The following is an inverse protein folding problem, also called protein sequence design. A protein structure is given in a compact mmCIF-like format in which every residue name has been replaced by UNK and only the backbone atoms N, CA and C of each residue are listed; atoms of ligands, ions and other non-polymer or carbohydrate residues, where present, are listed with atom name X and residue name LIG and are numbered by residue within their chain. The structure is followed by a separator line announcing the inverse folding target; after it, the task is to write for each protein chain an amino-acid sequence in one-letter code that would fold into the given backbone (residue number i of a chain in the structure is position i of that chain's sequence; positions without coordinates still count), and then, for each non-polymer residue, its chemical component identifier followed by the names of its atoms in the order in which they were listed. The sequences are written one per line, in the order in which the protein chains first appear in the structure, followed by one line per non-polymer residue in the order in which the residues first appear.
data_IF_556003422619
#
_entry.id   IF_556003422619
#
_cell.length_a   1.000
_cell.length_b   1.000
_cell.length_c   1.000
_cell.angle_alpha   90.00
_cell.angle_beta   90.00
_cell.angle_gamma   90.00
#
_symmetry.space_group_name_H-M   'P 1'
#
loop_
_entity.id
_entity.type
_entity.pdbx_description
1 polymer ?
#
# COMPACT_ATOMS: atom_id res chain seq x y z
N UNK A 1 11.61 13.70 12.55
CA UNK A 1 9.62 13.17 12.63
C UNK A 1 9.40 13.50 10.58
N UNK A 2 8.26 12.59 10.04
CA UNK A 2 7.96 13.51 9.23
C UNK A 2 6.92 13.38 9.15
N UNK A 3 6.33 14.78 8.53
CA UNK A 3 4.87 15.18 8.79
C UNK A 3 3.70 14.58 7.93
N UNK A 4 2.64 14.41 8.22
CA UNK A 4 1.63 13.68 7.64
C UNK A 4 1.70 13.84 6.02
N UNK A 5 1.11 15.34 6.05
CA UNK A 5 1.65 15.75 4.36
C UNK A 5 2.75 15.51 3.85
N UNK A 6 3.81 15.60 4.20
CA UNK A 6 5.18 15.44 3.81
C UNK A 6 4.99 13.98 3.77
N UNK A 7 4.65 13.03 4.31
CA UNK A 7 4.24 11.80 3.91
C UNK A 7 3.46 11.02 2.70
N UNK A 8 2.44 11.85 2.72
CA UNK A 8 1.36 12.20 1.72
C UNK A 8 2.14 12.25 0.42
N UNK A 9 2.84 13.40 -0.02
CA UNK A 9 3.53 14.15 -1.06
C UNK A 9 4.59 13.00 -1.44
N UNK A 10 5.62 12.29 -0.46
CA UNK A 10 6.53 11.59 -1.07
C UNK A 10 5.44 9.93 -0.96
N UNK A 11 4.75 9.78 -0.91
CA UNK A 11 4.28 8.73 -1.43
C UNK A 11 3.54 8.77 -2.83
N UNK A 12 2.77 10.09 -3.11
CA UNK A 12 2.03 10.02 -4.09
C UNK A 12 3.25 10.42 -5.35
N UNK A 13 4.50 10.88 -5.23
CA UNK A 13 5.40 11.26 -5.91
C UNK A 13 6.19 9.87 -6.19
N UNK A 14 6.34 8.90 -5.67
CA UNK A 14 6.84 7.46 -5.43
C UNK A 14 6.09 6.33 -6.38
N UNK A 15 4.62 6.53 -6.12
CA UNK A 15 3.95 6.19 -6.74
C UNK A 15 2.94 6.33 -8.14
N UNK A 16 3.50 7.60 -8.84
CA UNK A 16 2.81 8.68 -9.44
C UNK A 16 1.42 8.85 -9.22
N UNK A 17 0.91 8.63 -8.22
CA UNK A 17 -0.10 9.24 -7.95
C UNK A 17 -0.78 10.31 -7.65
N UNK A 18 -1.88 11.02 -7.58
CA UNK A 18 -2.48 12.78 -7.02
C UNK A 18 -3.60 12.03 -5.82
N UNK A 19 -3.51 10.86 -5.49
CA UNK A 19 -4.75 10.74 -3.97
C UNK A 19 -4.91 11.95 -3.13
N UNK A 20 -5.45 12.39 -3.04
CA UNK A 20 -6.10 13.67 -2.28
C UNK A 20 -7.30 12.88 -1.07
N UNK A 21 -6.59 12.71 0.37
CA UNK A 21 -7.58 12.18 0.98
C UNK A 21 -8.50 13.24 1.68
N UNK A 22 -9.95 12.50 1.92
CA UNK A 22 -10.88 13.38 2.42
C UNK A 22 -10.96 13.19 4.06
N UNK A 23 -10.14 13.23 4.75
CA UNK A 23 -10.12 13.10 6.38
C UNK A 23 -8.88 13.64 6.91
N UNK A 24 -8.59 13.38 8.40
CA UNK A 24 -6.82 13.58 8.87
C UNK A 24 -6.51 12.79 8.92
N UNK A 25 -4.89 12.97 8.50
CA UNK A 25 -3.91 12.03 8.06
C UNK A 25 -2.66 12.20 9.36
N UNK A 26 -2.73 10.73 9.90
CA UNK A 26 -1.48 11.18 11.08
C UNK A 26 -0.75 9.89 10.81
N UNK A 27 0.44 10.00 11.61
CA UNK A 27 1.47 9.14 11.43
C UNK A 27 1.63 8.44 13.08
N UNK A 28 1.90 7.60 13.37
CA UNK A 28 2.32 6.46 14.57
C UNK A 28 2.99 5.11 14.06
N UNK A 29 3.78 5.36 15.21
CA UNK A 29 4.74 3.52 15.31
C UNK A 29 5.16 3.35 14.02
N UNK A 30 5.74 4.40 12.82
CA UNK A 30 5.89 4.08 11.41
C UNK A 30 4.89 3.92 10.50
N UNK A 31 3.36 3.65 10.80
CA UNK A 31 2.52 3.23 10.62
C UNK A 31 1.63 5.39 9.82
N UNK A 32 1.13 5.07 8.84
CA UNK A 32 0.02 6.23 8.18
C UNK A 32 -1.28 5.40 8.09
N UNK A 33 -2.20 6.47 8.82
CA UNK A 33 -3.49 6.26 9.11
C UNK A 33 -3.83 7.31 8.30
N UNK A 34 -5.38 6.65 7.91
CA UNK A 34 -6.64 8.04 7.23
C UNK A 34 -7.65 7.72 8.22
N UNK A 35 -8.04 8.89 9.06
CA UNK A 35 -9.17 9.05 9.85
C UNK A 35 -10.38 9.80 9.67
N UNK A 36 -11.59 9.93 9.45
CA UNK A 36 -13.14 10.46 8.33
C UNK A 36 -13.69 11.11 9.72
N UNK A 37 -13.86 10.60 10.77
CA UNK A 37 -14.89 10.86 11.47
C UNK A 37 -14.93 11.88 12.29
N UNK A 38 -14.11 13.07 11.25
CA UNK A 38 -13.87 14.52 11.83
C UNK A 38 -13.18 15.22 12.71
N UNK A 39 -13.57 14.35 14.12
CA UNK A 39 -12.59 14.59 15.41
C UNK A 39 -12.18 13.73 15.44
N UNK A 40 -10.10 13.40 15.70
CA UNK A 40 -9.94 12.45 16.36
C UNK A 40 -9.77 12.73 18.02
N UNK A 41 -10.65 11.47 18.46
CA UNK A 41 -10.48 12.00 20.12
C UNK A 41 -9.27 11.45 20.51
N UNK A 42 -8.85 12.27 21.02
CA UNK A 42 -7.47 12.80 22.55
C UNK A 42 -6.91 11.07 22.89
N UNK A 43 -8.25 10.68 23.01
CA UNK A 43 -8.15 9.41 24.36
C UNK A 43 -8.19 8.06 22.95
N UNK A 44 -8.34 7.88 21.73
CA UNK A 44 -8.27 6.54 21.22
C UNK A 44 -7.56 6.83 19.86
N UNK A 45 -6.06 6.38 20.23
CA UNK A 45 -5.28 6.48 19.13
C UNK A 45 -5.00 5.54 17.91
N UNK A 46 -5.62 4.39 17.75
CA UNK A 46 -5.52 3.48 16.90
C UNK A 46 -6.91 3.58 16.37
N UNK A 47 -7.90 4.71 15.91
CA UNK A 47 -8.76 4.81 14.75
C UNK A 47 -8.72 5.28 13.62
N UNK A 48 -8.61 4.66 12.38
CA UNK A 48 -8.82 5.52 11.13
C UNK A 48 -8.24 3.89 10.28
N UNK A 49 -7.91 4.27 9.08
CA UNK A 49 -7.81 3.20 8.18
C UNK A 49 -6.18 2.92 7.91
N UNK A 50 -5.08 2.26 8.36
CA UNK A 50 -4.16 2.00 8.12
C UNK A 50 -3.40 1.81 6.57
N UNK A 51 -3.23 3.03 6.20
CA UNK A 51 -2.81 2.89 4.58
C UNK A 51 -1.68 2.94 4.06
N UNK A 52 -0.30 3.16 4.61
CA UNK A 52 1.19 2.94 4.26
C UNK A 52 1.44 2.81 5.69
N UNK A 53 2.94 2.69 5.32
CA UNK A 53 4.45 2.63 6.36
C UNK A 53 4.94 3.63 5.69
N UNK A 54 5.70 4.61 6.87
CA UNK A 54 6.89 5.72 6.88
C UNK A 54 8.01 5.64 5.39
N UNK A 55 8.04 4.09 5.02
CA UNK A 55 8.92 3.05 4.50
C UNK A 55 8.53 3.58 3.12
N UNK A 56 7.31 3.81 2.64
CA UNK A 56 6.47 4.16 1.80
C UNK A 56 5.78 2.63 0.99
N UNK A 57 5.57 1.84 1.67
CA UNK A 57 5.29 0.73 1.66
C UNK A 57 3.33 0.22 1.92
N UNK A 58 2.44 0.51 0.81
CA UNK A 58 1.11 0.40 1.26
C UNK A 58 0.44 -0.64 1.43
N UNK A 59 -0.48 -0.47 2.57
CA UNK A 59 -1.74 -1.90 2.74
C UNK A 59 -2.68 -1.79 1.93
N UNK A 60 -2.87 -3.21 1.49
CA UNK A 60 -4.23 -3.46 0.67
C UNK A 60 -4.67 -2.07 0.67
N UNK A 61 -5.51 -1.82 1.10
CA UNK A 61 -6.49 -0.67 1.43
C UNK A 61 -5.69 0.55 1.14
N UNK A 62 -4.41 0.77 1.53
CA UNK A 62 -3.88 1.91 0.95
C UNK A 62 -3.54 2.07 -0.64
N UNK A 63 -3.23 0.39 -1.39
CA UNK A 63 -2.63 -0.14 -2.76
C UNK A 63 -4.54 0.74 -3.07
N UNK A 64 -5.18 -0.04 -2.75
CA UNK A 64 -6.85 0.44 -3.35
C UNK A 64 -7.13 1.98 -3.31
N UNK A 65 -6.67 2.63 -2.13
CA UNK A 65 -6.35 4.14 -2.39
C UNK A 65 -5.53 4.74 -3.37
N UNK A 66 -4.42 4.70 -3.72
CA UNK A 66 -3.46 5.53 -4.10
C UNK A 66 -3.60 4.54 -5.64
N UNK A 67 -4.27 3.80 -6.08
CA UNK A 67 -3.73 2.91 -7.11
C UNK A 67 -4.88 3.18 -8.01
N UNK A 68 -5.75 4.07 -7.42
CA UNK A 68 -6.71 4.50 -8.64
C UNK A 68 -6.10 5.70 -9.45
N UNK A 69 -5.40 6.16 -9.17
CA UNK A 69 -4.76 7.64 -9.93
C UNK A 69 -3.14 7.34 -10.12
N UNK A 70 -2.60 5.93 -9.20
CA UNK A 70 -1.34 5.90 -9.57
C UNK A 70 -0.87 5.90 -11.09
N UNK A 71 0.19 6.42 -11.75
CA UNK A 71 1.05 5.61 -12.62
C UNK A 71 2.40 4.35 -12.99
N UNK A 72 2.42 3.61 -11.33
CA UNK A 72 3.52 3.05 -10.93
C UNK A 72 2.55 1.70 -10.41
N UNK A 73 2.06 0.95 -11.63
CA UNK A 73 1.50 -0.62 -11.36
C UNK A 73 2.40 -1.59 -12.11
N UNK A 74 2.03 -2.27 -11.24
CA UNK A 74 2.37 -4.14 -12.11
C UNK A 74 1.10 -5.05 -12.19
N UNK A 75 1.11 -5.46 -13.74
CA UNK A 75 -0.16 -6.52 -13.80
C UNK A 75 0.67 -8.00 -13.44
N UNK A 76 -0.01 -8.57 -12.64
CA UNK A 76 0.16 -10.44 -12.70
C UNK A 76 -0.80 -10.89 -13.18
N UNK A 77 -0.69 -12.36 -13.61
CA UNK A 77 -1.52 -12.91 -13.87
C UNK A 77 -2.34 -13.66 -12.97
N UNK A 78 -3.50 -14.38 -13.09
CA UNK A 78 -4.57 -14.90 -12.52
C UNK A 78 -3.73 -15.79 -11.68
N UNK A 79 -3.28 -16.75 -12.17
CA UNK A 79 -2.30 -17.62 -11.62
C UNK A 79 -1.18 -17.33 -10.89
N UNK A 80 -0.19 -16.31 -10.56
CA UNK A 80 0.16 -15.88 -10.10
C UNK A 80 0.35 -14.87 -8.97
N UNK A 81 -1.29 -14.49 -8.97
CA UNK A 81 -2.53 -13.61 -7.80
C UNK A 81 -2.88 -15.02 -7.12
N UNK A 82 -3.25 -16.10 -7.37
CA UNK A 82 -3.41 -16.76 -6.94
C UNK A 82 -1.91 -17.44 -5.57
N UNK A 83 -1.18 -17.50 -6.08
CA UNK A 83 0.47 -17.65 -5.29
C UNK A 83 0.34 -16.66 -4.18
N UNK A 84 0.45 -15.35 -4.90
CA UNK A 84 0.69 -14.39 -3.92
C UNK A 84 -0.14 -14.41 -2.82
N UNK A 85 -1.65 -14.42 -2.71
CA UNK A 85 -2.57 -14.45 -1.97
C UNK A 85 -2.07 -16.04 -0.72
N UNK A 86 -1.45 -16.78 -1.49
CA UNK A 86 -1.31 -17.93 -0.44
C UNK A 86 0.40 -18.06 0.09
N UNK A 87 0.89 -16.46 -0.03
CA UNK A 87 2.27 -15.97 0.25
C UNK A 87 3.30 -16.44 -0.12
N UNK A 88 2.97 -16.54 -1.43
CA UNK A 88 4.79 -17.08 -1.88
C UNK A 88 4.91 -15.90 -2.58
N UNK A 89 6.00 -15.62 -3.37
CA UNK A 89 6.96 -14.62 -3.56
C UNK A 89 6.76 -15.40 -5.21
N UNK A 90 6.98 -13.84 -5.87
CA UNK A 90 6.39 -13.87 -7.65
C UNK A 90 8.01 -13.72 -7.47
N UNK A 91 8.43 -14.54 -9.53
CA UNK A 91 9.70 -13.97 -10.28
C UNK A 91 8.70 -13.20 -11.04
N UNK A 92 9.75 -11.37 -11.27
CA UNK A 92 9.56 -10.73 -11.91
C UNK A 92 10.76 -9.69 -12.45
N UNK A 93 10.36 -9.11 -13.36
CA UNK A 93 11.69 -8.64 -14.27
C UNK A 93 11.43 -6.85 -14.08
N UNK A 94 10.13 -6.75 -13.00
CA UNK A 94 10.00 -5.47 -12.37
C UNK A 94 11.18 -4.22 -12.10
N UNK A 95 11.17 -3.08 -12.08
CA UNK A 95 12.44 -2.31 -11.30
C UNK A 95 11.91 -2.43 -10.32
N UNK A 96 13.04 -2.79 -9.19
CA UNK A 96 13.59 -2.81 -7.50
C UNK A 96 12.23 -1.65 -6.92
N UNK A 97 12.14 -1.85 -6.00
CA UNK A 97 11.22 -0.99 -4.88
C UNK A 97 9.87 -1.74 -4.51
N UNK A 98 9.02 -0.95 -4.21
CA UNK A 98 7.44 -1.04 -3.47
C UNK A 98 6.82 -0.41 -5.35
N UNK A 99 5.79 -1.62 -5.34
CA UNK A 99 5.04 -1.73 -6.37
C UNK A 99 3.61 -2.08 -6.22
N UNK A 100 2.60 -1.30 -6.98
CA UNK A 100 1.15 -1.55 -6.86
C UNK A 100 0.58 -2.96 -6.94
N UNK A 101 0.20 -3.66 -6.72
CA UNK A 101 -0.10 -4.98 -8.19
C UNK A 101 -1.69 -4.51 -8.33
N UNK A 102 -1.73 -5.53 -9.95
CA UNK A 102 -3.52 -5.22 -9.88
C UNK A 102 -3.34 -6.98 -11.17
N UNK A 103 -4.53 -7.48 -10.90
CA UNK A 103 -4.65 -8.47 -11.98
C UNK A 103 -5.90 -8.11 -12.76
N UNK A 104 -6.11 -8.36 -13.95
CA UNK A 104 -7.67 -8.00 -14.88
C UNK A 104 -7.63 -6.68 -14.37
N UNK A 105 -7.08 -5.66 -14.34
CA UNK A 105 -7.22 -4.14 -13.79
C UNK A 105 -8.12 -4.06 -12.29
N UNK A 106 -8.04 -4.74 -11.63
CA UNK A 106 -8.28 -4.62 -9.97
C UNK A 106 -7.22 -4.32 -9.48
N UNK A 107 -6.66 -3.79 -8.38
CA UNK A 107 -5.78 -3.18 -7.34
C UNK A 107 -5.55 -4.83 -6.51
N UNK A 108 -4.57 -5.72 -6.41
CA UNK A 108 -4.64 -6.20 -5.03
C UNK A 108 -3.74 -6.49 -4.01
N UNK A 109 -2.76 -5.48 -3.97
CA UNK A 109 -2.41 -4.86 -3.19
C UNK A 109 -0.86 -4.22 -3.71
N UNK A 110 0.15 -4.72 -2.67
CA UNK A 110 1.47 -3.85 -2.74
C UNK A 110 2.82 -5.16 -2.67
N UNK A 111 3.61 -4.96 -3.88
CA UNK A 111 4.27 -5.74 -3.18
C UNK A 111 6.04 -5.09 -3.40
N UNK A 112 6.71 -5.35 -3.09
CA UNK A 112 8.39 -5.40 -2.78
C UNK A 112 9.32 -5.87 -3.91
N UNK A 113 9.63 -5.44 -4.75
CA UNK A 113 10.69 -6.09 -5.78
C UNK A 113 12.13 -5.72 -5.29
N UNK A 114 12.61 -6.86 -5.17
CA UNK A 114 14.09 -7.38 -5.29
C UNK A 114 14.59 -7.84 -5.85
N UNK A 115 16.41 -7.38 -6.74
CA UNK A 115 16.63 -8.51 -7.28
C UNK A 115 16.22 -9.57 -8.28
N UNK A 116 14.77 -9.20 -8.84
CA UNK A 116 13.86 -10.12 -10.17
C UNK A 116 13.03 -10.71 -8.84
N UNK A 117 12.82 -10.40 -7.67
CA UNK A 117 12.11 -11.57 -6.55
C UNK A 117 10.72 -10.45 -6.35
N UNK A 118 9.62 -10.19 -6.58
CA UNK A 118 8.84 -9.38 -6.06
C UNK A 118 8.39 -10.40 -4.65
N UNK A 119 8.43 -9.96 -3.54
CA UNK A 119 8.32 -10.44 -2.18
C UNK A 119 6.74 -9.97 -1.53
N UNK A 120 6.35 -10.84 -0.72
CA UNK A 120 4.99 -11.12 -0.65
C UNK A 120 4.79 -9.98 0.84
N UNK A 121 4.10 -9.16 1.09
CA UNK A 121 4.11 -8.57 2.10
C UNK A 121 2.44 -8.40 2.38
N UNK A 122 1.47 -9.37 1.73
CA UNK A 122 0.37 -9.90 2.31
C UNK A 122 0.51 -10.47 4.09
N UNK A 123 -0.68 -9.73 4.88
CA UNK A 123 0.00 -10.37 6.25
C UNK A 123 -0.62 -11.52 6.70
N UNK A 124 0.07 -12.57 7.15
CA UNK A 124 0.38 -13.65 7.33
C UNK A 124 -1.79 -14.26 7.92
N UNK A 125 -2.62 -13.14 8.36
CA UNK A 125 -3.50 -13.66 8.64
C UNK A 125 -4.60 -13.78 7.47
N UNK A 126 -4.43 -12.97 6.25
CA UNK A 126 -4.63 -12.52 5.02
C UNK A 126 -4.68 -13.59 4.20
N UNK A 127 -3.58 -14.81 4.45
CA UNK A 127 -2.85 -15.79 3.15
C UNK A 127 -4.46 -16.41 3.33
N UNK A 128 -4.28 -17.10 1.78
CA UNK A 128 -5.65 -18.34 1.79
C UNK A 128 -4.90 -19.39 2.00
N UNK A 129 -6.24 -20.33 2.26
CA UNK A 129 -5.10 -21.98 1.77
C UNK A 129 -5.49 -22.67 0.68
#
# INVERSE_FOLDING_TARGET
MVEPHELLAKINSYYGSNYLPHGVLYIRDERFFLYTGGVIPLENVWQGLHIANTDLSLTIEGAQLFGKTAGKKHAISPEDTISYFKGEDLKTECDDGFVILTCNGKIIGCGLVESNTMKNLIPKSRLIK
#
